data_IF_831938944997
#
_entry.id   IF_831938944997
#
_cell.length_a   1.000
_cell.length_b   1.000
_cell.length_c   1.000
_cell.angle_alpha   90.00
_cell.angle_beta   90.00
_cell.angle_gamma   90.00
#
_symmetry.space_group_name_H-M   'P 1'
#
loop_
_entity.id
_entity.type
_entity.pdbx_description
1 polymer ?
#
# COMPACT_ATOMS: atom_id res chain seq x y z
N UNK A 1 2.48 10.59 4.64
CA UNK A 1 1.16 9.19 4.05
C UNK A 1 0.85 8.26 5.39
N UNK A 2 -0.41 7.60 5.26
CA UNK A 2 -0.97 7.25 6.80
C UNK A 2 0.01 6.23 7.42
N UNK A 3 0.86 5.82 6.97
CA UNK A 3 1.84 5.34 7.92
C UNK A 3 2.92 5.92 8.72
N UNK A 4 2.59 7.41 8.57
CA UNK A 4 3.55 8.53 9.03
C UNK A 4 2.63 8.87 10.19
N UNK A 5 1.41 8.52 9.91
CA UNK A 5 0.18 9.12 11.44
C UNK A 5 -0.16 7.80 12.18
N UNK A 6 -0.01 8.74 13.49
CA UNK A 6 -0.06 8.17 14.82
C UNK A 6 -1.39 9.04 15.33
N UNK A 7 -2.44 8.19 15.58
CA UNK A 7 -3.66 9.11 16.35
C UNK A 7 -4.22 7.44 17.47
N UNK A 8 -4.46 8.52 18.33
CA UNK A 8 -4.74 7.61 19.61
C UNK A 8 -5.96 6.80 19.24
N UNK A 9 -5.79 5.41 20.16
CA UNK A 9 -7.19 4.40 19.50
C UNK A 9 -8.51 5.10 20.25
N UNK A 10 -8.44 6.11 21.42
CA UNK A 10 -9.49 6.69 21.83
C UNK A 10 -10.02 7.76 20.82
N UNK A 11 -9.16 7.95 19.89
CA UNK A 11 -9.91 8.84 19.08
C UNK A 11 -11.47 8.24 18.58
N UNK A 12 -12.09 9.29 18.33
CA UNK A 12 -13.34 8.83 18.04
C UNK A 12 -14.02 9.67 16.26
N UNK A 13 -15.03 10.20 16.04
CA UNK A 13 -15.13 10.46 14.74
C UNK A 13 -14.65 11.78 13.93
N UNK A 14 -14.35 12.56 14.95
CA UNK A 14 -13.29 13.98 14.40
C UNK A 14 -12.10 13.86 15.26
N UNK A 15 -11.05 14.61 14.08
CA UNK A 15 -10.10 14.84 14.63
C UNK A 15 -9.48 15.62 15.57
N UNK A 16 -10.21 16.52 16.27
CA UNK A 16 -10.69 18.12 16.96
C UNK A 16 -10.71 17.32 18.41
N UNK A 17 -11.68 16.36 18.39
CA UNK A 17 -11.84 15.91 19.80
C UNK A 17 -10.75 14.51 20.03
N UNK A 18 -10.02 14.33 19.39
CA UNK A 18 -8.40 13.58 19.59
C UNK A 18 -7.87 13.68 20.35
N UNK A 19 -7.53 13.13 21.62
CA UNK A 19 -6.56 13.44 22.68
C UNK A 19 -5.53 13.85 21.84
N UNK A 20 -4.83 13.06 21.00
CA UNK A 20 -3.60 13.01 20.21
C UNK A 20 -3.79 12.59 18.90
N UNK A 21 -2.78 13.18 18.30
CA UNK A 21 -2.79 13.30 16.81
C UNK A 21 -1.02 13.70 16.67
N UNK A 22 -0.20 12.59 15.58
CA UNK A 22 0.80 12.91 15.20
C UNK A 22 0.98 12.55 14.17
N UNK A 23 2.12 13.33 13.16
CA UNK A 23 2.48 13.23 11.51
C UNK A 23 3.95 12.74 12.52
N UNK A 24 4.49 11.51 12.16
CA UNK A 24 5.88 11.30 11.92
C UNK A 24 6.60 11.72 10.69
N UNK A 25 7.69 12.00 10.38
CA UNK A 25 8.51 12.06 9.38
C UNK A 25 9.66 12.15 9.28
N UNK A 26 10.84 11.86 8.72
CA UNK A 26 11.97 12.27 8.43
C UNK A 26 12.42 12.91 7.64
N UNK A 27 13.45 13.75 8.44
CA UNK A 27 14.26 14.94 7.20
C UNK A 27 15.52 14.83 7.85
N UNK A 28 16.36 15.37 6.37
CA UNK A 28 17.87 16.09 6.92
C UNK A 28 17.81 17.16 8.06
N UNK A 29 18.89 17.00 8.14
CA UNK A 29 19.72 18.57 9.25
C UNK A 29 19.35 19.45 8.33
N UNK A 30 19.78 19.60 7.28
CA UNK A 30 19.88 20.48 6.40
C UNK A 30 18.73 21.26 6.24
N UNK A 31 17.60 20.02 5.75
CA UNK A 31 16.35 20.33 5.38
C UNK A 31 15.63 21.24 6.31
N UNK A 32 15.65 20.86 7.87
CA UNK A 32 15.47 21.50 8.67
C UNK A 32 15.63 22.67 9.35
N UNK A 33 16.88 22.83 8.92
CA UNK A 33 17.61 24.47 9.03
C UNK A 33 16.91 25.21 7.93
N UNK A 34 16.87 25.11 6.61
CA UNK A 34 16.06 25.35 5.15
C UNK A 34 14.81 25.51 5.93
N UNK A 35 13.81 25.13 6.47
CA UNK A 35 12.19 24.90 6.79
C UNK A 35 12.10 26.57 7.95
N UNK A 36 13.25 26.85 8.27
CA UNK A 36 13.60 27.95 9.67
C UNK A 36 13.71 27.48 10.85
N UNK A 37 14.29 26.44 11.22
CA UNK A 37 14.31 25.35 12.83
C UNK A 37 15.62 26.10 12.82
N UNK A 38 15.81 26.81 14.18
CA UNK A 38 17.18 27.16 14.73
C UNK A 38 18.04 25.98 15.07
N UNK A 39 19.34 26.38 14.52
CA UNK A 39 19.87 25.42 13.98
C UNK A 39 21.12 25.05 15.44
N UNK A 40 20.66 25.71 16.03
CA UNK A 40 21.46 25.17 17.38
C UNK A 40 20.66 24.15 17.61
N UNK A 41 19.50 24.28 18.15
CA UNK A 41 18.27 22.85 17.98
C UNK A 41 18.68 21.88 17.17
N UNK A 42 18.35 22.44 16.22
CA UNK A 42 18.91 20.75 14.88
C UNK A 42 19.92 20.10 15.64
N UNK A 43 20.99 20.82 15.77
CA UNK A 43 22.22 20.42 15.80
C UNK A 43 22.50 19.22 16.70
N UNK A 44 22.02 19.91 17.65
CA UNK A 44 21.94 19.16 19.11
C UNK A 44 21.11 18.05 19.51
N UNK A 45 19.74 17.85 18.54
CA UNK A 45 18.45 16.93 18.36
C UNK A 45 19.49 15.45 18.25
N UNK A 46 18.80 14.76 19.04
CA UNK A 46 19.59 13.06 18.78
C UNK A 46 19.25 12.68 16.84
N UNK A 47 19.70 11.74 16.56
CA UNK A 47 19.76 11.20 15.46
C UNK A 47 18.04 10.29 15.85
N UNK A 48 17.59 9.88 15.32
CA UNK A 48 16.29 9.24 15.51
C UNK A 48 16.48 7.90 15.23
N UNK A 49 15.40 7.55 16.20
CA UNK A 49 15.31 5.57 16.42
C UNK A 49 15.41 4.82 15.01
N UNK A 50 16.44 3.99 14.69
CA UNK A 50 16.50 3.96 13.46
C UNK A 50 15.06 3.19 13.12
N UNK A 51 14.33 2.99 11.67
CA UNK A 51 13.25 2.52 11.39
C UNK A 51 12.98 0.76 11.81
N UNK A 52 14.22 0.08 11.59
CA UNK A 52 14.32 -1.17 11.92
C UNK A 52 13.89 -1.80 13.24
N UNK A 53 14.57 -0.76 13.93
CA UNK A 53 13.93 -1.52 15.22
C UNK A 53 12.09 -1.26 15.35
N UNK A 54 11.62 -1.19 14.62
CA UNK A 54 10.06 -0.48 14.82
C UNK A 54 9.42 -1.97 13.79
N UNK A 55 8.57 -3.29 14.76
CA UNK A 55 8.06 -4.20 14.22
C UNK A 55 7.75 -4.05 13.13
N UNK A 56 7.01 -3.20 13.25
CA UNK A 56 6.10 -2.83 11.60
C UNK A 56 6.59 -2.60 10.47
N UNK A 57 7.88 -2.30 10.93
CA UNK A 57 8.49 -2.02 9.48
C UNK A 57 9.41 -3.34 8.97
N UNK A 58 9.76 -3.99 9.86
CA UNK A 58 10.44 -5.35 10.17
C UNK A 58 9.65 -6.07 8.84
N UNK A 59 8.06 -6.57 8.93
CA UNK A 59 6.96 -7.31 9.01
C UNK A 59 6.62 -6.26 7.30
N UNK A 60 6.98 -5.38 6.97
CA UNK A 60 7.01 -4.54 5.47
C UNK A 60 7.89 -4.92 5.01
N UNK A 61 9.11 -4.73 5.13
CA UNK A 61 10.38 -5.03 4.15
C UNK A 61 11.11 -6.21 4.47
N UNK A 62 10.62 -6.90 3.28
CA UNK A 62 11.15 -7.61 3.26
C UNK A 62 12.72 -8.24 2.72
N UNK A 63 13.08 -7.28 2.28
CA UNK A 63 14.20 -7.18 1.56
C UNK A 63 15.95 -6.68 2.55
N UNK A 64 16.11 -7.64 3.09
CA UNK A 64 17.14 -7.74 4.08
C UNK A 64 18.35 -6.32 3.68
N UNK A 65 18.79 -6.12 2.26
CA UNK A 65 19.74 -5.49 1.82
C UNK A 65 19.09 -3.98 1.81
N UNK A 66 17.77 -3.23 2.14
CA UNK A 66 17.85 -1.98 3.13
C UNK A 66 17.57 -1.68 4.39
N UNK A 67 18.23 -2.61 5.32
CA UNK A 67 18.11 -2.40 6.73
C UNK A 67 19.73 -2.13 7.24
N UNK A 68 20.32 -1.77 6.14
CA UNK A 68 21.73 -1.37 5.81
C UNK A 68 21.69 0.46 6.97
N UNK A 69 22.43 0.53 8.12
CA UNK A 69 21.97 1.80 8.94
C UNK A 69 23.06 2.69 8.25
N UNK A 70 22.66 3.55 7.48
CA UNK A 70 23.01 4.83 6.07
C UNK A 70 23.17 5.71 7.42
N UNK A 71 24.91 5.71 8.00
CA UNK A 71 24.82 6.24 8.72
C UNK A 71 26.29 7.73 7.90
N UNK A 72 25.63 8.43 7.32
CA UNK A 72 26.26 9.66 6.84
C UNK A 72 27.77 9.94 7.65
N UNK A 73 28.80 10.00 7.20
CA UNK A 73 29.63 10.93 7.72
C UNK A 73 29.28 12.35 7.72
N UNK A 74 29.03 12.96 6.68
CA UNK A 74 28.37 14.10 7.02
C UNK A 74 26.91 14.44 8.32
N UNK A 75 27.16 15.54 8.99
CA UNK A 75 25.93 15.76 9.59
C UNK A 75 24.88 16.46 9.29
N UNK A 76 24.91 16.88 8.45
CA UNK A 76 23.98 17.66 7.22
C UNK A 76 22.70 17.16 6.79
N UNK A 77 23.45 15.18 6.19
CA UNK A 77 23.02 14.42 5.83
C UNK A 77 22.43 13.53 6.29
N UNK A 78 22.48 13.63 7.93
CA UNK A 78 21.66 12.72 8.77
C UNK A 78 20.14 13.10 9.27
N UNK A 79 19.77 12.02 8.67
CA UNK A 79 18.08 12.15 9.26
C UNK A 79 17.49 12.61 10.73
N UNK A 80 16.89 13.59 10.74
CA UNK A 80 15.98 13.39 12.08
C UNK A 80 14.47 13.09 12.16
N UNK A 81 14.34 12.48 12.75
CA UNK A 81 12.58 12.62 13.48
C UNK A 81 12.12 13.87 13.70
N UNK A 82 11.17 14.18 13.21
CA UNK A 82 10.78 15.20 13.13
C UNK A 82 8.96 14.39 13.61
N UNK A 83 8.02 14.97 14.71
CA UNK A 83 6.92 14.66 14.88
C UNK A 83 6.15 15.79 15.10
N UNK A 84 5.04 15.96 14.23
CA UNK A 84 4.20 17.02 14.23
C UNK A 84 2.73 16.50 14.88
N UNK A 85 2.89 17.04 16.69
CA UNK A 85 2.01 16.77 17.56
C UNK A 85 1.07 17.67 17.88
N UNK A 86 -0.42 17.38 17.21
CA UNK A 86 -1.37 17.89 18.13
C UNK A 86 -2.20 17.07 19.17
N UNK A 87 -1.76 17.70 20.25
CA UNK A 87 -2.21 17.03 21.71
C UNK A 87 -3.19 18.15 22.61
N UNK A 88 -3.71 17.65 23.40
CA UNK A 88 -4.86 18.21 24.61
C UNK A 88 -4.48 17.86 25.68
N UNK A 89 -3.91 18.93 26.27
CA UNK A 89 -2.97 19.07 27.21
C UNK A 89 -3.46 20.93 28.16
N UNK A 90 -3.85 20.94 29.54
CA UNK A 90 -4.21 21.57 30.25
C UNK A 90 -2.47 21.98 30.32
N UNK A 91 -2.38 23.57 29.86
CA UNK A 91 -0.82 23.83 30.02
C UNK A 91 -1.15 24.87 31.08
N UNK A 92 -1.69 25.83 31.67
CA UNK A 92 -1.73 27.33 32.24
C UNK A 92 -2.05 26.49 33.74
N UNK A 93 -3.22 24.90 33.89
CA UNK A 93 -3.18 25.19 35.14
C UNK A 93 -5.04 25.06 35.81
N UNK A 94 -5.91 25.86 34.47
CA UNK A 94 -7.16 26.27 35.15
C UNK A 94 -8.00 24.88 34.69
N UNK A 95 -7.67 23.84 34.29
CA UNK A 95 -8.37 22.74 34.29
C UNK A 95 -9.07 22.32 33.32
N UNK A 96 -9.08 23.25 31.82
CA UNK A 96 -9.45 23.19 30.25
C UNK A 96 -8.31 22.40 29.65
N UNK A 97 -8.47 21.86 29.05
CA UNK A 97 -7.54 21.29 27.81
C UNK A 97 -7.80 21.61 26.54
N UNK A 98 -6.70 22.76 26.48
CA UNK A 98 -6.79 23.30 24.95
C UNK A 98 -6.15 22.66 24.19
N UNK A 99 -6.20 22.28 22.77
CA UNK A 99 -5.42 22.09 21.68
C UNK A 99 -4.31 22.39 21.35
N UNK A 100 -3.24 21.94 21.49
CA UNK A 100 -1.78 22.80 21.13
C UNK A 100 -1.30 21.43 19.84
N UNK A 101 -0.55 22.54 18.74
CA UNK A 101 0.33 21.53 17.73
C UNK A 101 1.72 22.24 18.45
N UNK A 102 2.38 20.84 18.87
CA UNK A 102 4.03 20.56 19.52
C UNK A 102 4.49 20.23 18.04
N UNK A 103 5.39 21.00 17.64
CA UNK A 103 6.74 20.64 17.27
C UNK A 103 7.91 20.19 17.87
N UNK A 104 8.10 18.69 17.49
CA UNK A 104 9.36 17.95 18.31
C UNK A 104 10.10 17.64 16.90
N UNK A 105 11.56 17.70 17.42
CA UNK A 105 12.57 17.59 16.67
C UNK A 105 13.24 16.49 17.49
N UNK A 106 13.49 15.36 16.59
CA UNK A 106 14.04 14.17 18.00
C UNK A 106 13.30 14.06 19.03
N UNK A 107 14.22 14.54 19.65
CA UNK A 107 14.32 14.64 21.78
C UNK A 107 13.84 15.90 22.09
N UNK A 108 13.67 16.96 21.38
CA UNK A 108 13.56 18.30 21.35
C UNK A 108 12.57 18.88 20.86
N UNK A 109 11.72 19.77 22.04
CA UNK A 109 10.42 20.57 21.27
C UNK A 109 10.65 21.77 20.97
N UNK A 110 10.62 21.85 19.33
CA UNK A 110 11.18 23.58 18.52
C UNK A 110 9.97 24.57 18.53
N UNK A 111 8.82 23.89 18.59
CA UNK A 111 7.63 25.14 18.66
C UNK A 111 6.45 24.79 19.66
N UNK A 112 5.77 25.01 20.07
CA UNK A 112 4.48 24.71 20.91
C UNK A 112 3.27 26.15 20.57
N UNK A 113 2.47 25.86 19.66
CA UNK A 113 1.45 27.11 19.64
C UNK A 113 -0.18 26.45 19.63
N UNK A 114 -0.73 27.33 20.49
CA UNK A 114 -2.02 27.34 20.76
C UNK A 114 -3.19 27.16 19.36
N UNK A 115 -3.85 25.78 19.57
CA UNK A 115 -4.89 26.41 17.77
C UNK A 115 -5.99 26.06 18.17
N UNK A 116 -7.03 26.59 17.63
CA UNK A 116 -8.54 25.93 17.72
C UNK A 116 -8.91 24.69 16.98
N UNK A 117 -8.14 24.38 15.73
CA UNK A 117 -8.70 23.20 15.10
C UNK A 117 -7.65 22.35 14.56
N UNK A 118 -7.44 21.16 14.70
CA UNK A 118 -6.66 20.09 14.05
C UNK A 118 -6.49 20.35 12.71
N UNK A 119 -4.47 20.57 12.62
CA UNK A 119 -4.26 20.56 11.32
C UNK A 119 -4.46 19.27 10.43
N UNK A 120 -5.19 18.73 10.35
CA UNK A 120 -4.73 17.05 10.33
C UNK A 120 -6.45 16.78 9.85
N UNK A 121 -6.80 16.30 8.55
CA UNK A 121 -8.33 15.80 8.31
C UNK A 121 -8.12 14.14 7.57
N UNK A 122 -9.20 13.51 7.97
CA UNK A 122 -9.13 11.92 8.17
C UNK A 122 -10.22 11.89 7.49
N UNK A 123 -10.10 10.97 6.14
CA UNK A 123 -11.65 10.55 5.72
C UNK A 123 -11.28 9.19 5.34
N UNK A 124 -12.69 8.65 5.62
CA UNK A 124 -12.39 7.08 4.96
C UNK A 124 -14.27 6.78 4.64
N UNK A 125 -14.81 5.71 3.48
CA UNK A 125 -15.41 5.13 3.01
C UNK A 125 -16.54 4.55 4.28
N UNK A 126 -15.91 3.49 5.07
CA UNK A 126 -16.88 2.96 6.08
C UNK A 126 -15.95 2.61 7.11
N UNK A 127 -16.46 3.46 7.99
CA UNK A 127 -15.64 3.25 9.81
C UNK A 127 -16.41 1.86 10.15
N UNK A 128 -14.76 1.99 10.77
CA UNK A 128 -15.42 0.47 11.76
C UNK A 128 -15.07 1.05 12.86
N UNK A 129 -15.80 -0.09 14.10
CA UNK A 129 -15.97 0.63 15.17
C UNK A 129 -14.94 0.54 16.03
N UNK A 130 -13.84 1.40 17.31
CA UNK A 130 -13.04 1.51 18.06
C UNK A 130 -11.91 1.47 17.15
N UNK A 131 -11.75 1.95 15.87
CA UNK A 131 -10.19 2.46 14.93
C UNK A 131 -10.80 3.47 14.09
N UNK A 132 -9.52 3.91 14.47
CA UNK A 132 -9.80 5.51 13.41
C UNK A 132 -9.44 5.20 12.00
N UNK A 133 -8.52 4.02 11.68
CA UNK A 133 -8.71 3.36 10.33
C UNK A 133 -10.52 2.87 9.91
N UNK A 134 -10.32 3.06 8.89
CA UNK A 134 -12.13 2.28 8.42
C UNK A 134 -11.23 1.76 7.13
N UNK A 135 -12.38 0.75 6.46
CA UNK A 135 -12.52 0.18 5.29
C UNK A 135 -12.45 0.89 4.47
N UNK A 136 -11.48 0.74 3.18
CA UNK A 136 -11.76 1.37 1.63
C UNK A 136 -13.12 0.15 0.97
N UNK A 137 -12.93 0.84 0.02
CA UNK A 137 -13.95 0.65 -0.81
C UNK A 137 -13.26 -0.62 -1.69
N UNK A 138 -12.21 -0.31 -2.17
CA UNK A 138 -11.16 -1.16 -2.79
C UNK A 138 -10.67 -2.52 -1.82
N UNK A 139 -10.64 -2.25 -0.52
CA UNK A 139 -10.69 -3.94 0.26
C UNK A 139 -11.94 -4.69 0.27
N UNK A 140 -12.87 -3.85 0.24
CA UNK A 140 -14.02 -5.04 -0.39
C UNK A 140 -14.80 -5.08 -1.72
N UNK A 141 -13.33 -5.35 -2.42
CA UNK A 141 -14.01 -5.16 -3.76
C UNK A 141 -12.90 -6.08 -4.25
N UNK A 142 -11.33 -6.23 -3.55
CA UNK A 142 -10.35 -7.00 -3.78
C UNK A 142 -10.61 -8.25 -4.44
N UNK A 143 -11.12 -9.20 -3.41
CA UNK A 143 -11.76 -10.80 -3.64
C UNK A 143 -11.96 -10.80 -5.74
N UNK A 144 -13.33 -9.97 -5.53
CA UNK A 144 -14.31 -10.01 -6.90
C UNK A 144 -12.79 -9.62 -8.02
N UNK A 145 -12.12 -8.43 -7.34
CA UNK A 145 -11.47 -7.96 -9.28
C UNK A 145 -10.05 -9.79 -9.49
N UNK A 146 -9.70 -10.14 -7.58
CA UNK A 146 -8.97 -10.86 -8.01
C UNK A 146 -9.68 -12.35 -8.80
N UNK A 147 -10.94 -12.83 -8.63
CA UNK A 147 -11.52 -13.82 -8.85
C UNK A 147 -11.18 -13.19 -10.39
N UNK A 148 -12.15 -12.26 -10.65
CA UNK A 148 -12.15 -11.87 -12.17
C UNK A 148 -11.18 -12.07 -12.90
N UNK A 149 -9.83 -11.73 -12.32
CA UNK A 149 -8.49 -11.60 -13.46
C UNK A 149 -8.30 -12.90 -13.74
N UNK A 150 -8.46 -14.05 -12.74
CA UNK A 150 -8.04 -14.79 -12.62
C UNK A 150 -9.05 -15.85 -13.77
N UNK A 151 -9.87 -15.28 -13.78
CA UNK A 151 -10.92 -16.39 -14.68
C UNK A 151 -11.05 -15.84 -16.25
N UNK A 152 -10.01 -14.07 -16.05
CA UNK A 152 -10.37 -14.00 -17.78
C UNK A 152 -9.15 -14.05 -17.98
N UNK A 153 -7.69 -14.61 -17.07
CA UNK A 153 -6.67 -15.34 -17.53
C UNK A 153 -6.92 -16.49 -18.08
N UNK A 154 -7.94 -17.39 -17.45
CA UNK A 154 -7.79 -19.13 -17.30
C UNK A 154 -8.96 -19.15 -18.32
N UNK A 155 -9.34 -18.24 -19.26
CA UNK A 155 -10.60 -17.98 -20.10
C UNK A 155 -9.69 -17.84 -21.40
N UNK A 156 -8.47 -16.58 -21.38
CA UNK A 156 -7.96 -16.45 -22.37
C UNK A 156 -6.67 -17.64 -22.62
N UNK A 157 -6.22 -18.76 -21.90
CA UNK A 157 -5.69 -19.74 -22.31
C UNK A 157 -6.24 -20.46 -23.02
N UNK A 158 -7.59 -20.89 -22.05
CA UNK A 158 -8.50 -22.13 -22.75
C UNK A 158 -8.61 -21.72 -24.01
N UNK A 159 -9.27 -20.39 -24.47
CA UNK A 159 -9.27 -20.01 -25.67
C UNK A 159 -8.14 -19.90 -26.88
N UNK A 160 -7.19 -19.95 -26.60
CA UNK A 160 -5.45 -19.99 -27.26
C UNK A 160 -5.02 -21.91 -27.36
N UNK A 161 -6.16 -22.68 -26.84
CA UNK A 161 -5.75 -24.37 -26.90
C UNK A 161 -6.28 -24.48 -28.28
N UNK A 162 -5.14 -25.17 -28.77
CA UNK A 162 -5.24 -25.99 -30.67
C UNK A 162 -6.47 -26.91 -30.00
N UNK A 163 -7.81 -26.17 -31.15
CA UNK A 163 -8.69 -27.23 -31.21
C UNK A 163 -8.38 -28.60 -31.46
N UNK A 164 -9.44 -29.90 -30.76
CA UNK A 164 -8.23 -31.09 -31.14
C UNK A 164 -8.66 -31.58 -32.30
N UNK A 165 -8.04 -31.69 -33.29
CA UNK A 165 -8.21 -32.36 -35.14
C UNK A 165 -8.49 -33.51 -34.68
N UNK A 166 -9.43 -34.04 -35.20
CA UNK A 166 -9.86 -35.53 -35.54
C UNK A 166 -8.72 -35.85 -35.76
N UNK A 167 -7.83 -36.49 -35.07
CA UNK A 167 -6.52 -37.41 -35.96
C UNK A 167 -7.04 -38.88 -36.22
N UNK A 168 -7.23 -39.61 -37.63
CA UNK A 168 -7.47 -40.79 -37.64
C UNK A 168 -6.69 -41.37 -37.67
N UNK A 169 -5.71 -42.51 -36.94
CA UNK A 169 -4.84 -43.72 -36.84
C UNK A 169 -4.66 -43.89 -38.21
N UNK A 170 -5.58 -44.09 -39.35
CA UNK A 170 -4.87 -45.14 -41.00
C UNK A 170 -4.80 -44.23 -41.50
N UNK A 171 -3.29 -44.09 -42.18
CA UNK A 171 -2.77 -43.36 -43.40
C UNK A 171 -3.73 -43.52 -43.99
N UNK A 172 -4.46 -42.55 -45.08
CA UNK A 172 -5.10 -42.60 -46.03
C UNK A 172 -5.14 -41.37 -46.58
N UNK A 173 -4.90 -40.92 -48.36
CA UNK A 173 -4.27 -39.99 -48.76
C UNK A 173 -4.93 -38.29 -48.16
N UNK A 174 -4.44 -37.19 -48.00
CA UNK A 174 -4.53 -36.15 -47.79
C UNK A 174 -4.62 -35.48 -48.54
N UNK A 175 -6.05 -35.52 -48.97
CA UNK A 175 -6.31 -34.64 -50.39
C UNK A 175 -7.66 -33.54 -49.75
N UNK A 176 -8.49 -33.75 -48.99
CA UNK A 176 -9.00 -32.46 -48.14
C UNK A 176 -9.55 -32.48 -46.76
N UNK A 177 -8.86 -31.48 -46.26
CA UNK A 177 -9.13 -30.81 -44.72
C UNK A 177 -9.85 -29.30 -45.38
N UNK A 178 -10.85 -28.83 -45.87
CA UNK A 178 -11.20 -27.57 -46.11
C UNK A 178 -11.13 -27.32 -44.42
N UNK A 179 -11.22 -26.27 -44.12
CA UNK A 179 -11.71 -25.59 -42.80
C UNK A 179 -13.35 -25.58 -42.76
N UNK A 180 -13.64 -26.35 -41.65
CA UNK A 180 -14.73 -26.51 -40.99
C UNK A 180 -16.37 -25.30 -41.52
N UNK A 181 -16.47 -25.71 -42.57
CA UNK A 181 -18.25 -25.09 -42.31
C UNK A 181 -19.01 -25.65 -40.97
N UNK A 182 -19.64 -24.67 -40.14
CA UNK A 182 -20.49 -25.37 -38.71
C UNK A 182 -20.93 -26.21 -39.60
N UNK A 183 -21.84 -26.80 -40.75
CA UNK A 183 -22.74 -27.63 -41.24
C UNK A 183 -22.18 -28.46 -42.09
N UNK A 184 -20.89 -28.85 -42.34
CA UNK A 184 -20.16 -29.77 -43.44
C UNK A 184 -20.32 -30.76 -42.72
N UNK A 185 -21.14 -31.51 -43.93
CA UNK A 185 -21.44 -33.20 -43.48
C UNK A 185 -20.21 -33.62 -44.21
N UNK A 186 -18.91 -34.42 -43.32
CA UNK A 186 -17.62 -34.99 -43.61
C UNK A 186 -17.98 -36.38 -44.28
N UNK A 187 -18.26 -36.63 -46.02
CA UNK A 187 -18.14 -38.20 -46.38
C UNK A 187 -17.14 -38.96 -46.25
N UNK A 188 -16.94 -39.76 -45.90
CA UNK A 188 -15.57 -40.41 -45.78
C UNK A 188 -16.31 -41.60 -46.56
N UNK A 189 -15.02 -42.17 -47.53
CA UNK A 189 -15.24 -43.21 -48.73
C UNK A 189 -14.49 -44.71 -47.80
N UNK A 190 -15.46 -45.67 -47.68
CA UNK A 190 -14.92 -46.63 -47.48
C UNK A 190 -14.42 -47.72 -49.07
N UNK A 191 -13.43 -48.39 -48.52
CA UNK A 191 -13.32 -48.75 -50.56
C UNK A 191 -13.99 -50.25 -49.68
N UNK A 192 -14.87 -50.81 -50.21
CA UNK A 192 -15.08 -52.08 -50.73
C UNK A 192 -14.19 -52.92 -51.21
N UNK A 193 -13.74 -53.90 -50.76
CA UNK A 193 -12.82 -54.71 -52.27
C UNK A 193 -14.06 -55.44 -52.87
N UNK A 194 -13.62 -54.94 -54.03
CA UNK A 194 -14.51 -55.90 -54.82
C UNK A 194 -13.64 -57.46 -55.08
N UNK A 195 -14.26 -58.58 -54.38
CA UNK A 195 -13.73 -59.79 -55.02
C UNK A 195 -14.39 -59.56 -55.54
N UNK A 196 -13.13 -59.69 -57.19
CA UNK A 196 -13.52 -60.67 -58.46
C UNK A 196 -13.99 -62.18 -58.38
N UNK A 197 -14.96 -62.36 -59.26
CA UNK A 197 -15.76 -63.71 -59.10
C UNK A 197 -14.82 -64.51 -60.41
#
# INVERSE_FOLDING_TARGET
PPEEMLISPMAKANLDESPFTCHKTEKTRSDLISDGIDAELVNSASTGRPNWMEMDAIARDVVVDQMTMDNPADKSMQTIEVRDVAIRCDWDGDGIAELRQVLVVGDKIASNEEIEESPFAAAVSKRMPHRHTGISLYDELADIQVIKSELMRTHARWSQQPTPRKQRSNRRRLEELQPYRPYGLSRWRSHSHQRAA
#
